data_IF_642975912894
#
_entry.id   IF_642975912894
#
_cell.length_a   1.000
_cell.length_b   1.000
_cell.length_c   1.000
_cell.angle_alpha   90.00
_cell.angle_beta   90.00
_cell.angle_gamma   90.00
#
_symmetry.space_group_name_H-M   'P 1'
#
loop_
_entity.id
_entity.type
_entity.pdbx_description
1 polymer ?
#
# COMPACT_ATOMS: atom_id res chain seq x y z
N UNK A 1 -3.45 -37.05 5.53
CA UNK A 1 -4.84 -36.96 5.59
C UNK A 1 -5.88 -37.64 3.89
N UNK A 2 -6.84 -38.12 4.37
CA UNK A 2 -7.36 -38.67 2.86
C UNK A 2 -7.91 -37.72 2.07
N UNK A 3 -7.96 -37.80 0.86
CA UNK A 3 -8.71 -36.24 0.17
C UNK A 3 -10.53 -36.29 0.25
N UNK A 4 -10.72 -37.71 0.69
CA UNK A 4 -12.37 -37.62 0.92
C UNK A 4 -12.32 -37.58 2.23
N UNK A 5 -11.60 -37.18 3.67
CA UNK A 5 -11.93 -36.24 4.90
C UNK A 5 -11.73 -35.14 5.05
N UNK A 6 -11.00 -34.47 3.47
CA UNK A 6 -10.83 -32.86 3.47
C UNK A 6 -11.81 -32.78 2.89
N UNK A 7 -12.53 -33.23 1.81
CA UNK A 7 -13.63 -33.21 1.36
C UNK A 7 -14.94 -33.18 2.47
N UNK A 8 -15.13 -34.08 3.19
CA UNK A 8 -16.33 -33.84 3.79
C UNK A 8 -16.25 -32.84 4.75
N UNK A 9 -14.97 -32.67 5.82
CA UNK A 9 -14.65 -31.74 6.40
C UNK A 9 -15.03 -30.33 5.62
N UNK A 10 -14.52 -29.77 4.34
CA UNK A 10 -15.53 -28.69 3.69
C UNK A 10 -16.69 -28.55 3.33
N UNK A 11 -17.52 -29.85 2.85
CA UNK A 11 -18.73 -29.98 3.14
C UNK A 11 -19.52 -29.36 4.11
N UNK A 12 -19.41 -29.89 5.28
CA UNK A 12 -19.46 -29.84 6.42
C UNK A 12 -19.52 -28.15 7.26
N UNK A 13 -18.63 -27.60 6.75
CA UNK A 13 -18.12 -26.10 6.95
C UNK A 13 -18.98 -25.19 6.19
N UNK A 14 -19.52 -25.66 4.68
CA UNK A 14 -20.57 -25.14 4.80
C UNK A 14 -21.86 -25.48 4.47
N UNK A 15 -22.15 -26.30 5.48
CA UNK A 15 -23.38 -27.11 6.34
C UNK A 15 -23.49 -26.17 7.47
N UNK A 16 -22.35 -25.73 7.89
CA UNK A 16 -22.68 -24.86 9.35
C UNK A 16 -23.13 -23.18 9.13
N UNK A 17 -22.61 -22.61 8.43
CA UNK A 17 -23.30 -21.33 7.74
C UNK A 17 -24.80 -21.28 7.48
N UNK A 18 -25.04 -22.59 6.49
CA UNK A 18 -26.38 -22.72 5.96
C UNK A 18 -27.62 -22.98 7.50
N UNK A 19 -26.92 -23.57 8.72
CA UNK A 19 -27.53 -24.19 9.94
C UNK A 19 -28.04 -22.63 10.71
N UNK A 20 -27.34 -22.03 10.87
CA UNK A 20 -27.80 -20.26 11.74
C UNK A 20 -27.37 -19.35 10.99
N UNK A 21 -28.14 -19.11 9.67
CA UNK A 21 -27.77 -18.42 9.10
C UNK A 21 -27.65 -16.90 9.39
N UNK A 22 -28.82 -16.64 10.53
CA UNK A 22 -28.55 -14.98 11.71
C UNK A 22 -27.27 -14.94 11.76
N UNK A 23 -26.77 -15.48 12.79
CA UNK A 23 -25.75 -15.86 13.29
C UNK A 23 -24.04 -15.88 12.46
N UNK A 24 -24.13 -16.43 11.32
CA UNK A 24 -22.98 -16.33 10.15
C UNK A 24 -22.93 -15.21 9.41
N UNK A 25 -24.80 -15.23 8.99
CA UNK A 25 -24.43 -13.55 7.89
C UNK A 25 -24.18 -12.63 8.96
N UNK A 26 -24.31 -12.25 10.32
CA UNK A 26 -24.23 -10.77 10.96
C UNK A 26 -22.60 -10.97 10.93
N UNK A 27 -22.08 -12.21 11.50
CA UNK A 27 -20.41 -11.90 11.16
C UNK A 27 -19.96 -11.70 10.53
N UNK A 28 -20.02 -12.69 8.87
CA UNK A 28 -19.80 -12.16 7.59
C UNK A 28 -19.74 -10.23 7.25
N UNK A 29 -21.16 -10.18 7.54
CA UNK A 29 -21.64 -8.30 7.28
C UNK A 29 -20.19 -7.55 8.12
N UNK A 30 -19.74 -7.94 9.76
CA UNK A 30 -19.26 -7.19 10.16
C UNK A 30 -17.94 -7.12 9.78
N UNK A 31 -17.53 -8.53 9.79
CA UNK A 31 -16.01 -8.70 9.08
C UNK A 31 -15.76 -7.97 7.60
N UNK A 32 -17.35 -8.03 7.02
CA UNK A 32 -16.67 -7.25 5.15
C UNK A 32 -16.28 -6.21 5.83
N UNK A 33 -17.17 -5.61 6.96
CA UNK A 33 -17.50 -3.88 7.36
C UNK A 33 -15.63 -3.57 7.30
N UNK A 34 -15.57 -4.41 8.54
CA UNK A 34 -14.02 -3.91 8.98
C UNK A 34 -12.63 -4.37 7.82
N UNK A 35 -13.03 -5.20 6.95
CA UNK A 35 -11.80 -5.60 5.79
C UNK A 35 -12.42 -4.72 4.89
N UNK A 36 -13.36 -3.97 4.45
CA UNK A 36 -13.71 -2.96 3.68
C UNK A 36 -12.70 -1.43 4.55
N UNK A 37 -12.65 -1.52 5.44
CA UNK A 37 -12.07 -0.64 5.67
C UNK A 37 -10.10 -0.29 5.71
N UNK A 38 -10.16 -1.77 5.93
CA UNK A 38 -8.65 -2.18 5.64
C UNK A 38 -8.38 -2.21 4.58
N UNK A 39 -8.79 -2.33 2.93
CA UNK A 39 -8.45 -2.54 1.83
C UNK A 39 -8.66 -1.18 1.35
N UNK A 40 -10.04 -0.14 1.76
CA UNK A 40 -9.70 0.97 1.25
C UNK A 40 -8.56 1.86 2.07
N UNK A 41 -8.12 1.82 3.41
CA UNK A 41 -6.29 1.85 3.58
C UNK A 41 -5.05 1.89 2.83
N UNK A 42 -5.85 0.51 2.31
CA UNK A 42 -4.54 -0.12 0.98
C UNK A 42 -4.98 0.97 0.06
N UNK A 43 -5.46 0.87 -0.67
CA UNK A 43 -5.75 1.48 -1.56
C UNK A 43 -5.38 2.40 -1.55
N UNK A 44 -6.02 3.57 -0.86
CA UNK A 44 -5.30 5.25 -0.48
C UNK A 44 -3.58 4.72 -0.59
N UNK A 45 -3.28 3.84 -0.03
CA UNK A 45 -1.44 3.88 0.47
C UNK A 45 -0.71 3.40 -0.82
N UNK A 46 -1.21 2.36 -1.72
CA UNK A 46 -1.04 2.25 -2.85
C UNK A 46 -1.02 2.96 -4.06
N UNK A 47 -1.60 4.05 -3.79
CA UNK A 47 -1.80 5.31 -4.94
C UNK A 47 -1.05 5.99 -4.43
N UNK A 48 -1.40 6.72 -3.18
CA UNK A 48 -0.18 7.26 -2.61
C UNK A 48 1.46 7.40 -3.07
N UNK A 49 1.57 5.55 -2.59
CA UNK A 49 3.12 5.68 -3.24
C UNK A 49 3.68 5.46 -5.07
N UNK A 50 2.45 5.55 -5.41
CA UNK A 50 2.33 5.54 -6.82
C UNK A 50 2.85 6.76 -6.99
N UNK A 51 1.90 8.02 -6.62
CA UNK A 51 2.21 9.33 -6.88
C UNK A 51 3.46 9.66 -6.43
N UNK A 52 4.16 9.08 -5.67
CA UNK A 52 5.46 9.64 -5.20
C UNK A 52 6.55 8.84 -5.96
N UNK A 53 6.41 7.87 -6.22
CA UNK A 53 7.19 7.47 -7.23
C UNK A 53 7.05 7.89 -8.46
N UNK A 54 6.14 8.14 -9.13
CA UNK A 54 6.04 9.03 -10.51
C UNK A 54 6.68 10.07 -10.28
N UNK A 55 6.21 10.72 -9.20
CA UNK A 55 7.25 12.22 -9.10
C UNK A 55 8.78 11.94 -8.56
N UNK A 56 9.34 10.89 -7.99
CA UNK A 56 10.62 10.32 -7.88
C UNK A 56 11.19 10.17 -9.12
N UNK A 57 11.04 9.38 -9.73
CA UNK A 57 11.14 9.37 -11.44
C UNK A 57 10.92 10.43 -12.55
N UNK A 58 10.87 11.19 -11.87
CA UNK A 58 10.65 12.77 -12.43
C UNK A 58 11.65 13.99 -11.51
N UNK A 59 12.39 13.23 -10.41
CA UNK A 59 13.61 14.15 -10.22
C UNK A 59 14.68 14.11 -10.80
N UNK A 60 14.58 15.52 -11.32
CA UNK A 60 15.38 15.95 -12.13
C UNK A 60 16.69 16.70 -11.10
N UNK A 61 17.70 16.60 -10.73
CA UNK A 61 18.38 17.20 -10.13
C UNK A 61 19.02 18.79 -11.22
N UNK A 62 18.52 20.01 -10.73
CA UNK A 62 18.98 21.32 -12.11
C UNK A 62 19.86 21.95 -11.14
N UNK A 63 20.84 21.92 -11.85
CA UNK A 63 21.76 23.29 -11.37
C UNK A 63 22.02 24.59 -12.46
N UNK A 64 21.38 25.51 -11.55
CA UNK A 64 21.54 26.34 -12.48
C UNK A 64 23.08 27.19 -12.16
N UNK A 65 23.38 27.82 -13.39
CA UNK A 65 24.39 28.27 -13.25
C UNK A 65 24.78 29.84 -13.17
N UNK A 66 25.60 30.79 -12.56
CA UNK A 66 25.49 31.69 -12.75
C UNK A 66 25.47 32.90 -14.27
N UNK A 67 24.50 33.58 -14.51
CA UNK A 67 24.80 34.58 -15.55
C UNK A 67 26.10 34.67 -16.27
N UNK A 68 26.79 34.94 -17.29
CA UNK A 68 27.79 35.33 -17.88
C UNK A 68 28.69 34.47 -18.07
N UNK A 69 28.33 32.73 -17.70
CA UNK A 69 29.94 31.94 -18.17
C UNK A 69 30.15 32.15 -19.28
N UNK A 70 31.61 32.19 -19.34
CA UNK A 70 32.21 32.05 -20.94
C UNK A 70 31.44 30.39 -21.17
N UNK A 71 31.55 30.23 -22.39
CA UNK A 71 31.44 28.62 -23.04
C UNK A 71 32.54 27.49 -23.11
N UNK A 72 33.43 28.27 -22.74
CA UNK A 72 34.82 27.26 -21.96
C UNK A 72 34.04 26.50 -20.85
N UNK A 73 33.63 27.45 -20.10
CA UNK A 73 34.00 27.28 -18.54
C UNK A 73 32.79 26.08 -18.43
N UNK A 74 31.43 26.40 -18.97
CA UNK A 74 30.46 25.34 -19.37
C UNK A 74 30.78 23.68 -19.95
N UNK A 75 31.67 23.30 -20.95
CA UNK A 75 32.44 22.46 -20.77
C UNK A 75 33.06 21.60 -19.99
N UNK A 76 33.61 22.47 -19.11
CA UNK A 76 34.28 21.87 -17.81
C UNK A 76 33.44 21.69 -16.94
N UNK A 77 32.22 22.50 -16.48
CA UNK A 77 31.20 22.13 -15.62
C UNK A 77 30.48 20.91 -15.66
N UNK A 78 30.61 20.58 -17.41
CA UNK A 78 29.65 19.29 -17.66
C UNK A 78 30.86 18.40 -17.79
N UNK A 79 31.98 18.17 -17.99
CA UNK A 79 32.82 17.15 -17.85
C UNK A 79 33.01 16.93 -16.07
N UNK A 80 32.90 17.78 -15.31
CA UNK A 80 32.91 17.38 -13.72
C UNK A 80 31.64 17.01 -13.38
N UNK A 81 30.66 17.94 -14.22
CA UNK A 81 28.98 16.80 -13.30
C UNK A 81 29.08 14.99 -13.93
N UNK A 82 29.78 15.06 -14.68
CA UNK A 82 29.61 13.43 -15.90
C UNK A 82 30.67 13.11 -14.71
N UNK A 83 31.29 13.19 -13.39
CA UNK A 83 32.67 12.62 -13.29
C UNK A 83 31.80 12.49 -11.52
N UNK A 84 30.37 13.18 -11.32
CA UNK A 84 30.12 13.38 -9.83
C UNK A 84 29.28 11.80 -9.99
N UNK A 85 29.84 10.90 -8.59
CA UNK A 85 29.28 9.45 -8.66
C UNK A 85 28.07 9.22 -8.40
N UNK A 86 27.23 8.84 -9.29
CA UNK A 86 26.02 8.39 -9.15
C UNK A 86 25.08 9.26 -10.38
N UNK A 87 25.85 10.30 -11.09
CA UNK A 87 25.42 11.23 -12.02
C UNK A 87 25.34 10.18 -13.86
N UNK A 88 24.34 9.93 -14.08
CA UNK A 88 24.41 8.75 -15.54
C UNK A 88 24.29 9.83 -16.69
N UNK A 89 23.63 11.51 -16.70
CA UNK A 89 23.33 12.25 -17.91
C UNK A 89 23.27 13.11 -17.18
N UNK A 90 24.10 13.68 -18.19
CA UNK A 90 24.12 15.81 -18.08
C UNK A 90 23.72 16.41 -19.41
N UNK A 91 22.52 17.03 -19.03
CA UNK A 91 21.77 17.71 -20.29
C UNK A 91 22.01 19.02 -19.95
N UNK A 92 22.81 19.87 -21.14
CA UNK A 92 22.44 21.46 -20.73
C UNK A 92 21.42 22.16 -21.78
N UNK A 93 20.41 22.89 -20.65
CA UNK A 93 19.23 23.60 -20.81
C UNK A 93 20.05 25.17 -21.01
N UNK A 94 20.11 25.90 -22.15
CA UNK A 94 20.25 27.02 -22.56
C UNK A 94 18.75 28.08 -21.95
N UNK A 95 19.13 29.18 -22.13
CA UNK A 95 18.32 29.97 -21.19
C UNK A 95 16.44 30.44 -22.37
N UNK A 96 17.24 30.25 -23.56
CA UNK A 96 16.09 30.38 -24.48
C UNK A 96 14.79 28.40 -24.35
N UNK A 97 15.66 27.72 -24.18
CA UNK A 97 15.49 26.49 -24.10
C UNK A 97 14.29 25.97 -22.78
N UNK A 98 15.02 26.92 -22.00
CA UNK A 98 13.86 26.70 -20.22
C UNK A 98 12.92 27.52 -20.40
N UNK A 99 13.27 28.79 -21.40
CA UNK A 99 11.75 29.77 -21.86
C UNK A 99 10.58 28.89 -22.13
N UNK A 100 11.07 28.02 -23.55
CA UNK A 100 9.91 27.60 -24.30
C UNK A 100 9.20 26.35 -23.42
N UNK A 101 10.49 25.33 -23.31
CA UNK A 101 9.41 24.44 -21.85
C UNK A 101 8.60 25.19 -20.92
N UNK A 102 9.52 26.41 -20.31
CA UNK A 102 8.28 26.87 -18.95
C UNK A 102 6.70 27.35 -19.38
N UNK A 103 7.18 28.36 -20.77
CA UNK A 103 5.90 28.58 -22.00
C UNK A 103 4.85 27.84 -22.27
N UNK A 104 5.33 26.63 -22.74
CA UNK A 104 4.84 25.30 -23.15
C UNK A 104 3.40 24.42 -21.82
N UNK A 105 4.46 24.75 -20.61
CA UNK A 105 3.83 23.94 -19.14
C UNK A 105 2.69 25.11 -18.91
N UNK A 106 2.75 26.40 -19.21
CA UNK A 106 2.19 27.50 -18.54
C UNK A 106 1.03 27.91 -19.60
N UNK A 107 -0.27 27.43 -19.13
CA UNK A 107 -1.73 26.72 -20.05
C UNK A 107 -2.52 28.61 -19.45
N UNK A 108 -1.85 29.12 -18.91
CA UNK A 108 -2.29 30.70 -18.86
C UNK A 108 -1.94 31.93 -19.16
N UNK A 109 -2.88 32.36 -20.67
CA UNK A 109 -2.62 33.51 -21.01
C UNK A 109 -2.13 34.69 -21.17
N UNK A 110 -2.38 35.61 -19.11
CA UNK A 110 -1.89 36.74 -18.77
C UNK A 110 -0.20 36.67 -17.94
N UNK A 111 0.07 35.31 -17.91
CA UNK A 111 1.10 35.94 -16.71
C UNK A 111 2.50 35.81 -17.44
N UNK A 112 2.29 35.65 -18.91
CA UNK A 112 3.32 35.90 -19.96
C UNK A 112 4.16 37.18 -20.20
N UNK A 113 2.99 37.50 -20.10
CA UNK A 113 2.83 39.35 -20.61
C UNK A 113 3.41 40.25 -19.63
N UNK A 114 3.01 39.87 -18.30
CA UNK A 114 3.67 40.55 -17.17
C UNK A 114 4.99 40.36 -16.69
N UNK A 115 5.80 39.15 -17.65
CA UNK A 115 6.97 38.49 -17.02
C UNK A 115 8.43 39.56 -18.12
N UNK A 116 7.78 39.74 -19.13
CA UNK A 116 8.61 40.24 -20.08
C UNK A 116 9.83 39.85 -20.76
N UNK A 117 11.13 40.06 -20.23
CA UNK A 117 12.79 39.30 -20.27
C UNK A 117 12.24 38.21 -20.02
N UNK A 118 13.15 37.16 -20.46
CA UNK A 118 13.38 35.92 -19.98
C UNK A 118 14.59 35.87 -18.97
N UNK A 119 13.97 35.57 -17.86
CA UNK A 119 14.54 35.61 -15.69
C UNK A 119 15.25 34.23 -16.18
N UNK A 120 15.06 33.40 -16.60
CA UNK A 120 15.43 31.89 -16.38
C UNK A 120 17.28 31.87 -17.03
N UNK A 121 17.77 31.39 -15.53
CA UNK A 121 19.45 31.32 -16.06
C UNK A 121 19.97 29.82 -16.76
N UNK A 122 20.62 29.82 -17.75
CA UNK A 122 21.30 28.55 -18.14
C UNK A 122 21.60 27.38 -17.48
N UNK A 123 21.61 26.25 -17.53
CA UNK A 123 21.19 25.11 -15.97
C UNK A 123 21.67 23.80 -16.67
N UNK A 124 22.10 23.15 -16.17
CA UNK A 124 21.82 21.40 -16.18
C UNK A 124 21.17 20.33 -15.44
N UNK A 125 20.34 19.50 -16.35
CA UNK A 125 19.86 18.77 -15.97
C UNK A 125 20.35 17.50 -15.77
N UNK A 126 20.95 16.79 -14.63
CA UNK A 126 21.16 15.80 -13.91
C UNK A 126 20.43 14.24 -13.77
N UNK A 127 20.36 13.55 -14.57
CA UNK A 127 20.04 11.91 -14.48
C UNK A 127 20.83 11.32 -13.56
N UNK A 128 20.24 10.96 -12.23
CA UNK A 128 20.77 9.89 -11.67
C UNK A 128 20.90 8.47 -11.48
N UNK A 129 21.70 7.64 -11.55
CA UNK A 129 21.09 5.65 -11.63
C UNK A 129 20.31 5.81 -9.95
N UNK A 130 19.26 4.63 -10.47
CA UNK A 130 18.30 4.66 -9.78
C UNK A 130 18.32 4.31 -8.08
N UNK A 131 19.56 3.68 -7.85
CA UNK A 131 20.02 3.38 -6.48
C UNK A 131 20.74 4.75 -5.46
N UNK A 132 20.43 6.05 -6.34
CA UNK A 132 21.21 7.58 -6.09
C UNK A 132 19.92 8.16 -5.73
N UNK A 133 18.57 8.22 -6.29
CA UNK A 133 17.76 8.77 -6.93
C UNK A 133 16.72 8.81 -4.93
N UNK A 134 17.56 8.30 -4.02
CA UNK A 134 16.88 8.97 -2.55
C UNK A 134 17.63 9.85 -2.24
N UNK A 135 16.56 10.60 -1.40
CA UNK A 135 16.71 12.38 -0.91
C UNK A 135 17.93 12.25 -0.22
N UNK A 136 18.83 11.42 0.42
CA UNK A 136 20.09 11.80 1.34
C UNK A 136 21.32 11.54 0.11
N UNK A 137 20.80 10.67 -0.90
CA UNK A 137 22.02 10.55 -2.16
C UNK A 137 21.81 12.00 -3.00
N UNK A 138 20.47 12.32 -2.93
CA UNK A 138 20.77 13.74 -4.16
C UNK A 138 20.96 14.94 -3.12
N UNK A 139 20.69 15.20 -1.46
CA UNK A 139 21.21 16.11 -1.02
C UNK A 139 23.22 16.44 -1.08
N UNK A 140 23.68 14.71 -0.81
CA UNK A 140 25.11 14.87 -1.42
C UNK A 140 25.70 15.49 -1.90
N UNK A 141 24.86 15.21 -3.25
CA UNK A 141 25.17 15.57 -4.87
C UNK A 141 24.92 17.22 -4.62
N UNK A 142 23.95 17.54 -4.56
CA UNK A 142 23.52 18.57 -4.59
C UNK A 142 24.48 19.97 -3.94
N UNK A 143 25.01 19.25 -2.18
CA UNK A 143 25.82 20.32 -1.40
C UNK A 143 27.18 19.98 -2.20
N UNK A 144 27.66 19.01 -2.54
CA UNK A 144 28.77 18.99 -3.34
C UNK A 144 28.98 20.22 -4.34
N UNK A 145 28.20 20.00 -5.48
CA UNK A 145 28.03 20.85 -6.97
C UNK A 145 27.64 22.25 -6.47
N UNK A 146 26.47 22.77 -5.04
CA UNK A 146 26.72 23.43 -5.21
C UNK A 146 27.90 24.49 -4.09
N UNK A 147 28.67 23.94 -3.87
CA UNK A 147 30.25 24.55 -3.36
C UNK A 147 30.69 25.02 -4.50
N UNK A 148 30.74 24.80 -5.72
CA UNK A 148 31.77 25.36 -7.31
C UNK A 148 30.81 26.77 -6.98
N UNK A 149 32.15 27.25 -7.28
CA UNK A 149 32.00 28.96 -8.05
C UNK A 149 30.95 29.25 -9.13
N UNK A 150 31.25 28.18 -9.58
CA UNK A 150 30.26 28.79 -11.39
C UNK A 150 28.68 28.19 -10.67
N UNK A 151 28.14 27.84 -9.95
CA UNK A 151 27.00 27.44 -9.87
C UNK A 151 26.44 28.62 -8.98
N UNK A 152 25.51 28.41 -9.08
CA UNK A 152 24.73 29.71 -8.37
C UNK A 152 23.29 29.36 -7.46
N UNK A 153 22.60 27.71 -7.69
CA UNK A 153 22.02 26.93 -7.13
C UNK A 153 21.61 25.65 -7.34
N UNK A 154 21.37 24.84 -6.42
CA UNK A 154 21.09 23.36 -6.73
C UNK A 154 19.66 23.35 -6.80
N UNK A 155 19.06 23.09 -7.77
CA UNK A 155 16.96 22.53 -7.27
C UNK A 155 16.99 21.39 -7.63
N UNK A 156 16.33 20.43 -6.56
CA UNK A 156 16.09 19.00 -6.66
C UNK A 156 14.85 18.64 -5.62
N UNK A 157 13.93 19.95 -6.41
CA UNK A 157 12.47 19.78 -5.39
C UNK A 157 12.72 19.68 -4.16
N UNK A 158 13.21 19.86 -3.68
CA UNK A 158 13.34 20.59 -2.12
C UNK A 158 12.60 19.86 -1.15
N UNK A 159 12.03 21.00 -0.80
CA UNK A 159 11.29 20.56 1.09
C UNK A 159 9.87 19.88 0.54
N UNK A 160 9.40 20.08 -0.73
CA UNK A 160 8.04 19.47 -0.55
C UNK A 160 8.19 17.86 -0.78
N UNK A 161 9.10 17.65 -1.44
CA UNK A 161 9.68 15.78 -1.59
C UNK A 161 9.80 15.01 -0.37
N UNK A 162 10.96 15.72 0.70
CA UNK A 162 11.30 15.26 1.91
C UNK A 162 9.88 15.55 2.62
N UNK A 163 8.60 16.01 2.50
CA UNK A 163 7.86 16.33 3.09
C UNK A 163 6.34 15.02 2.92
N UNK A 164 6.80 15.11 1.37
CA UNK A 164 5.95 13.83 0.20
C UNK A 164 6.14 12.14 1.45
N UNK A 165 7.63 12.44 1.56
CA UNK A 165 8.59 10.97 1.89
C UNK A 165 8.07 10.83 3.57
N UNK A 166 8.09 12.18 4.50
CA UNK A 166 7.52 11.76 5.60
C UNK A 166 6.17 11.67 5.76
N UNK A 167 5.57 12.11 5.00
CA UNK A 167 3.98 11.63 4.85
C UNK A 167 3.77 9.87 4.18
N UNK A 168 4.44 9.93 3.56
CA UNK A 168 4.14 8.27 2.95
C UNK A 168 4.65 7.24 4.05
N UNK A 169 6.06 7.61 4.87
CA UNK A 169 6.24 6.71 6.24
C UNK A 169 5.29 6.67 7.54
N UNK A 170 4.57 8.36 7.31
CA UNK A 170 3.37 8.29 8.32
C UNK A 170 1.85 7.59 7.93
N UNK A 171 1.92 7.30 6.92
CA UNK A 171 1.25 6.73 6.14
C UNK A 171 0.93 5.08 6.40
N UNK A 172 2.39 4.62 6.28
CA UNK A 172 3.18 3.09 6.41
C UNK A 172 2.55 2.93 7.78
N UNK A 173 3.16 3.41 9.02
CA UNK A 173 2.69 3.21 10.19
C UNK A 173 1.21 3.48 10.54
N UNK A 174 0.16 4.06 9.92
CA UNK A 174 -1.48 4.17 10.15
C UNK A 174 -1.04 3.12 9.27
N UNK A 175 -1.29 2.39 8.19
CA UNK A 175 -1.83 1.04 7.92
C UNK A 175 -1.58 0.10 8.95
N UNK A 176 -0.46 0.02 9.16
CA UNK A 176 -0.21 -0.72 10.32
C UNK A 176 -0.87 -1.05 11.77
N UNK A 177 -1.21 0.29 11.83
CA UNK A 177 -2.51 0.45 13.25
C UNK A 177 -3.51 0.38 12.97
N UNK A 178 -4.03 0.37 11.74
CA UNK A 178 -5.42 -0.09 11.22
C UNK A 178 -5.49 -1.48 11.08
N UNK A 179 -4.52 -1.97 10.51
CA UNK A 179 -4.36 -3.79 10.18
C UNK A 179 -4.32 -3.86 11.55
N UNK A 180 -3.66 -3.83 12.50
CA UNK A 180 -3.92 -4.44 14.10
C UNK A 180 -5.31 -3.99 14.50
N UNK A 181 -5.74 -2.94 14.24
CA UNK A 181 -6.73 -2.53 15.10
C UNK A 181 -8.12 -3.85 14.18
N UNK A 182 -7.82 -3.90 12.84
CA UNK A 182 -9.38 -4.24 12.40
C UNK A 182 -8.93 -5.91 12.32
N UNK A 183 -7.73 -6.30 12.37
CA UNK A 183 -6.96 -7.55 13.12
C UNK A 183 -7.73 -8.20 14.32
N UNK A 184 -7.64 -7.10 15.03
CA UNK A 184 -8.19 -7.68 16.53
C UNK A 184 -9.98 -7.66 16.61
N UNK A 185 -10.39 -6.74 15.97
CA UNK A 185 -11.92 -7.03 15.53
C UNK A 185 -12.26 -8.00 14.58
N UNK A 186 -11.74 -8.06 13.69
CA UNK A 186 -12.17 -9.38 12.69
C UNK A 186 -11.91 -10.90 14.15
N UNK A 187 -10.62 -11.02 14.62
CA UNK A 187 -10.32 -12.18 15.42
C UNK A 187 -11.42 -12.31 16.50
N UNK A 188 -12.13 -10.90 17.02
CA UNK A 188 -12.88 -11.39 18.05
C UNK A 188 -14.76 -11.48 17.54
N UNK A 189 -14.70 -10.89 16.28
CA UNK A 189 -16.15 -11.04 15.95
C UNK A 189 -15.93 -12.59 15.44
N UNK A 190 -14.46 -13.26 14.93
CA UNK A 190 -14.57 -14.92 14.64
C UNK A 190 -14.92 -15.64 15.74
N UNK A 191 -14.05 -15.33 16.73
CA UNK A 191 -13.83 -15.72 18.18
C UNK A 191 -15.33 -16.50 18.71
N UNK A 192 -15.82 -14.62 18.96
CA UNK A 192 -17.57 -14.75 19.32
C UNK A 192 -18.40 -15.69 18.53
N UNK A 193 -18.86 -15.46 16.87
CA UNK A 193 -19.17 -16.20 16.36
C UNK A 193 -18.88 -18.51 16.82
N UNK A 194 -17.99 -18.22 16.65
CA UNK A 194 -16.85 -19.71 16.86
C UNK A 194 -17.10 -20.67 17.80
N UNK A 195 -17.79 -19.25 19.06
CA UNK A 195 -17.98 -19.75 20.79
C UNK A 195 -19.19 -19.86 20.55
N UNK A 196 -20.67 -19.31 20.20
CA UNK A 196 -21.75 -19.72 20.06
C UNK A 196 -21.86 -20.77 18.80
N UNK A 197 -21.34 -20.98 18.16
CA UNK A 197 -21.60 -22.19 17.16
C UNK A 197 -21.26 -23.70 18.10
N UNK A 198 -20.15 -23.63 18.80
CA UNK A 198 -19.73 -24.68 19.80
C UNK A 198 -20.57 -24.57 20.41
N UNK A 199 -21.21 -23.58 21.32
CA UNK A 199 -22.14 -23.83 22.31
C UNK A 199 -23.49 -24.84 21.90
N UNK A 200 -23.80 -23.98 20.51
CA UNK A 200 -25.22 -24.39 19.74
C UNK A 200 -24.99 -26.21 19.08
N UNK A 201 -23.66 -26.60 19.01
CA UNK A 201 -23.36 -27.46 18.75
C UNK A 201 -23.19 -28.96 20.17
N UNK A 202 -23.49 -28.34 21.16
CA UNK A 202 -22.87 -28.93 22.66
C UNK A 202 -23.03 -30.57 22.68
N UNK A 203 -24.11 -30.91 22.47
CA UNK A 203 -25.02 -31.97 22.43
C UNK A 203 -24.09 -33.11 21.62
N UNK A 204 -24.01 -32.60 20.14
CA UNK A 204 -23.51 -33.50 19.04
C UNK A 204 -21.47 -33.70 19.58
N UNK A 205 -21.15 -32.77 19.98
CA UNK A 205 -19.77 -32.63 20.47
C UNK A 205 -19.16 -33.87 21.58
N UNK A 206 -20.66 -33.50 22.80
CA UNK A 206 -20.75 -34.97 23.61
C UNK A 206 -21.17 -36.12 23.60
N UNK A 207 -21.49 -36.23 22.40
CA UNK A 207 -21.89 -37.58 21.63
C UNK A 207 -20.33 -38.28 21.11
N UNK A 208 -20.11 -37.11 20.21
CA UNK A 208 -18.63 -37.20 20.11
C UNK A 208 -17.72 -37.72 20.29
N UNK A 209 -17.29 -37.38 21.91
CA UNK A 209 -16.20 -37.40 22.48
C UNK A 209 -16.70 -39.48 23.72
N UNK A 210 -17.81 -39.10 23.73
CA UNK A 210 -18.20 -40.76 24.34
C UNK A 210 -17.65 -42.01 23.12
N UNK A 211 -18.26 -41.39 21.96
CA UNK A 211 -17.39 -42.79 20.57
C UNK A 211 -16.25 -42.88 20.56
N UNK A 212 -15.17 -41.66 21.44
CA UNK A 212 -13.77 -41.20 21.31
C UNK A 212 -13.02 -40.66 20.01
N UNK A 213 -13.99 -39.65 19.64
CA UNK A 213 -13.67 -38.98 18.58
C UNK A 213 -12.23 -37.84 19.43
N UNK A 214 -11.37 -38.07 18.73
CA UNK A 214 -10.02 -37.36 18.95
C UNK A 214 -10.63 -35.52 19.00
N UNK A 215 -9.84 -34.91 19.80
CA UNK A 215 -9.94 -33.49 20.10
C UNK A 215 -9.57 -32.93 18.99
N UNK A 216 -8.81 -33.32 18.13
CA UNK A 216 -8.48 -32.39 16.87
C UNK A 216 -9.49 -32.64 16.06
N UNK A 217 -10.02 -33.81 15.51
CA UNK A 217 -11.15 -34.08 14.83
C UNK A 217 -12.75 -33.40 15.32
N UNK A 218 -13.02 -33.17 16.59
CA UNK A 218 -14.28 -32.49 16.80
C UNK A 218 -13.57 -30.62 16.71
N UNK A 219 -12.35 -30.49 17.01
CA UNK A 219 -12.20 -28.72 16.22
C UNK A 219 -12.10 -28.61 14.95
N UNK A 220 -11.95 -29.38 14.38
CA UNK A 220 -11.30 -29.05 12.43
C UNK A 220 -12.54 -28.10 12.10
N UNK A 221 -13.98 -28.71 12.33
CA UNK A 221 -14.88 -28.00 11.69
C UNK A 221 -15.34 -26.44 11.98
N UNK A 222 -14.58 -25.89 12.56
CA UNK A 222 -15.09 -24.93 13.48
C UNK A 222 -13.69 -24.18 13.17
N UNK A 223 -12.84 -24.30 12.54
CA UNK A 223 -11.52 -23.77 11.92
C UNK A 223 -11.80 -23.73 10.59
N UNK A 224 -12.08 -24.49 9.76
CA UNK A 224 -12.82 -24.49 8.78
C UNK A 224 -13.82 -23.32 8.53
N UNK A 225 -14.61 -23.22 9.43
CA UNK A 225 -15.94 -22.71 9.66
C UNK A 225 -15.60 -20.97 9.47
N UNK A 226 -14.67 -20.60 10.35
CA UNK A 226 -13.95 -19.25 10.51
C UNK A 226 -12.93 -18.73 9.79
N UNK A 227 -12.42 -19.85 8.74
CA UNK A 227 -11.59 -19.60 7.92
C UNK A 227 -12.90 -19.03 6.01
N UNK A 228 -13.46 -20.16 6.32
CA UNK A 228 -14.96 -19.81 4.97
C UNK A 228 -15.47 -18.79 5.36
N UNK A 229 -15.73 -18.02 6.59
CA UNK A 229 -16.66 -17.05 6.76
C UNK A 229 -15.41 -15.62 6.79
N UNK A 230 -14.39 -15.67 7.27
CA UNK A 230 -13.37 -14.64 6.67
C UNK A 230 -13.14 -14.54 5.41
N UNK A 231 -12.98 -15.65 4.40
CA UNK A 231 -12.65 -15.36 3.09
C UNK A 231 -14.19 -15.20 2.29
N UNK A 232 -14.97 -15.40 2.78
CA UNK A 232 -16.59 -15.00 2.02
C UNK A 232 -16.28 -13.54 2.19
N UNK A 233 -16.31 -12.94 3.86
CA UNK A 233 -16.25 -11.30 4.17
C UNK A 233 -15.37 -10.93 3.06
N UNK A 234 -14.03 -11.02 3.06
CA UNK A 234 -12.64 -10.81 1.94
C UNK A 234 -13.06 -10.42 0.25
N UNK A 235 -13.66 -11.67 0.04
CA UNK A 235 -14.12 -11.87 -1.04
C UNK A 235 -15.54 -10.47 -1.74
N UNK A 236 -16.62 -10.40 -0.59
CA UNK A 236 -17.38 -9.46 -1.06
C UNK A 236 -16.48 -7.90 -0.52
N UNK A 237 -16.02 -7.44 0.58
CA UNK A 237 -15.37 -6.44 0.36
C UNK A 237 -14.34 -6.03 -0.49
N UNK A 238 -12.76 -6.85 -1.47
CA UNK A 238 -12.71 -7.03 -2.04
C UNK A 238 -13.45 -6.61 -3.42
N UNK A 239 -14.79 -6.94 -3.92
CA UNK A 239 -15.84 -6.77 -4.89
C UNK A 239 -16.32 -5.40 -4.59
N UNK A 240 -16.74 -4.95 -3.45
CA UNK A 240 -17.39 -4.02 -3.07
C UNK A 240 -15.91 -2.78 -3.64
N UNK A 241 -14.84 -3.07 -3.27
CA UNK A 241 -13.62 -1.94 -3.22
C UNK A 241 -13.75 -1.57 -4.93
N UNK A 242 -13.35 -3.07 -5.54
CA UNK A 242 -13.02 -2.94 -6.91
C UNK A 242 -14.72 -1.63 -7.30
N UNK A 243 -15.64 -1.87 -7.35
CA UNK A 243 -16.74 -1.36 -7.86
C UNK A 243 -17.04 0.03 -7.61
N UNK A 244 -16.06 0.56 -6.17
CA UNK A 244 -16.30 1.89 -5.39
C UNK A 244 -15.00 2.19 -6.06
N UNK A 245 -13.76 1.71 -6.63
CA UNK A 245 -12.73 2.69 -7.32
C UNK A 245 -13.04 2.58 -8.43
N UNK A 246 -13.34 1.57 -9.01
CA UNK A 246 -13.70 1.92 -10.95
C UNK A 246 -15.11 2.88 -11.03
N UNK A 247 -16.16 3.08 -9.90
CA UNK A 247 -16.93 4.29 -9.88
C UNK A 247 -15.93 5.70 -10.04
N UNK A 248 -15.66 5.55 -9.02
CA UNK A 248 -14.37 7.10 -8.54
C UNK A 248 -13.52 7.14 -9.94
N UNK A 249 -12.75 6.61 -9.88
CA UNK A 249 -11.61 6.61 -11.50
C UNK A 249 -12.42 7.18 -12.38
N UNK A 250 -13.98 6.84 -13.12
CA UNK A 250 -14.53 7.61 -14.03
C UNK A 250 -14.56 8.65 -13.94
N UNK A 251 -14.41 9.26 -12.56
CA UNK A 251 -15.06 10.46 -12.49
C UNK A 251 -13.70 11.53 -12.26
N UNK A 252 -12.58 10.87 -11.28
CA UNK A 252 -11.46 11.89 -10.92
C UNK A 252 -10.15 11.07 -11.63
N UNK A 253 -10.39 10.20 -12.41
CA UNK A 253 -8.90 9.58 -13.37
C UNK A 253 -7.81 9.12 -12.78
N UNK A 254 -6.99 8.26 -12.62
CA UNK A 254 -5.85 7.94 -12.00
C UNK A 254 -5.82 6.95 -11.20
N UNK A 255 -7.17 6.80 -10.49
CA UNK A 255 -7.00 5.98 -9.26
C UNK A 255 -6.67 4.40 -9.87
N UNK A 256 -5.88 3.84 -9.01
CA UNK A 256 -5.82 2.27 -9.42
C UNK A 256 -6.27 1.50 -8.15
N UNK A 257 -6.56 0.06 -8.49
CA UNK A 257 -7.01 -0.56 -7.72
C UNK A 257 -5.92 -1.61 -7.29
N UNK A 258 -6.00 -2.54 -6.69
CA UNK A 258 -5.01 -3.56 -5.89
C UNK A 258 -4.58 -3.91 -6.65
N UNK A 259 -2.99 -4.62 -7.43
CA UNK A 259 -2.41 -5.48 -8.17
C UNK A 259 -3.14 -6.93 -7.07
N UNK A 260 -2.52 -7.88 -8.70
CA UNK A 260 -2.67 -9.43 -8.00
C UNK A 260 -2.22 -9.65 -6.76
N UNK A 261 -0.62 -9.62 -6.18
CA UNK A 261 0.21 -10.06 -5.40
C UNK A 261 -1.09 -9.13 -3.96
N UNK A 262 -0.83 -7.62 -4.34
CA UNK A 262 -1.83 -7.42 -3.00
C UNK A 262 -3.30 -8.03 -3.02
N UNK A 263 -3.91 -8.43 -3.84
CA UNK A 263 -5.39 -9.26 -3.40
C UNK A 263 -5.20 -10.53 -2.77
N UNK A 264 -4.03 -11.38 -3.38
CA UNK A 264 -3.36 -12.13 -2.30
C UNK A 264 -2.79 -12.32 -1.05
N UNK A 265 -2.23 -11.22 -1.04
CA UNK A 265 -1.58 -10.67 0.66
C UNK A 265 -2.79 -10.32 1.45
N UNK A 266 -4.05 -9.68 0.82
CA UNK A 266 -5.21 -9.60 1.42
C UNK A 266 -5.53 -10.99 1.77
N UNK A 267 -6.51 -11.13 0.96
CA UNK A 267 -6.46 -12.94 1.10
C UNK A 267 -6.35 -13.90 2.28
N UNK A 268 -4.70 -13.94 1.59
CA UNK A 268 -4.09 -14.65 2.48
C UNK A 268 -4.57 -14.03 4.35
N UNK A 269 -3.91 -12.98 4.59
CA UNK A 269 -4.55 -12.12 6.01
C UNK A 269 -5.45 -12.38 6.26
N UNK A 270 -6.79 -12.40 5.78
CA UNK A 270 -8.05 -12.84 6.16
C UNK A 270 -8.66 -13.98 6.89
N UNK A 271 -7.54 -15.14 5.59
CA UNK A 271 -7.55 -16.61 6.20
C UNK A 271 -6.92 -16.98 7.17
N UNK A 272 -5.49 -16.27 7.56
CA UNK A 272 -4.61 -16.13 8.71
C UNK A 272 -5.77 -15.79 10.26
N UNK A 273 -6.22 -14.03 9.75
CA UNK A 273 -7.19 -14.04 10.88
C UNK A 273 -8.27 -14.81 11.35
N UNK A 274 -9.16 -15.27 10.50
CA UNK A 274 -10.07 -16.35 10.48
C UNK A 274 -9.88 -17.58 11.43
N UNK A 275 -8.65 -18.02 10.99
CA UNK A 275 -7.74 -19.56 11.62
C UNK A 275 -7.15 -18.91 13.16
N UNK A 276 -6.59 -17.68 13.37
CA UNK A 276 -6.33 -17.23 14.57
C UNK A 276 -7.66 -17.23 15.47
N UNK A 277 -8.41 -16.47 15.12
CA UNK A 277 -10.12 -16.01 15.55
C UNK A 277 -10.48 -17.70 15.73
N UNK A 278 -10.43 -18.50 15.25
CA UNK A 278 -11.49 -19.64 15.30
C UNK A 278 -10.41 -20.89 16.37
N UNK A 279 -9.33 -20.83 16.18
CA UNK A 279 -8.14 -21.28 17.52
C UNK A 279 -8.41 -20.79 18.41
N UNK A 280 -8.37 -19.30 18.82
CA UNK A 280 -8.15 -18.62 20.34
C UNK A 280 -9.80 -18.64 20.85
N UNK A 281 -11.20 -18.92 20.30
CA UNK A 281 -12.17 -19.39 20.62
C UNK A 281 -12.31 -20.90 20.74
N UNK A 282 -11.59 -21.77 20.46
CA UNK A 282 -11.65 -23.02 20.80
C UNK A 282 -10.54 -23.51 21.81
N UNK A 283 -9.97 -22.49 22.08
CA UNK A 283 -8.84 -22.73 23.28
C UNK A 283 -9.20 -22.14 24.35
N UNK A 284 -10.59 -21.26 24.13
CA UNK A 284 -11.14 -20.47 25.68
C UNK A 284 -12.07 -21.80 25.81
N UNK A 285 -13.16 -22.19 25.11
CA UNK A 285 -13.86 -22.90 25.12
C UNK A 285 -13.68 -24.23 25.86
N UNK A 286 -13.15 -24.99 25.31
CA UNK A 286 -12.59 -26.41 26.10
C UNK A 286 -11.04 -26.30 27.26
N UNK A 287 -10.71 -25.16 27.61
CA UNK A 287 -10.02 -24.70 29.20
C UNK A 287 -11.65 -24.54 29.86
N UNK A 288 -12.07 -24.29 29.22
CA UNK A 288 -13.68 -23.96 30.73
C UNK A 288 -14.31 -25.77 31.07
N UNK A 289 -13.95 -26.33 30.27
CA UNK A 289 -14.71 -28.10 30.51
C UNK A 289 -13.46 -29.00 30.57
N UNK A 290 -13.03 -28.92 32.03
CA UNK A 290 -12.10 -29.86 32.47
C UNK A 290 -12.68 -31.07 32.07
N UNK A 291 -12.29 -32.27 31.02
CA UNK A 291 -12.53 -33.51 30.87
C UNK A 291 -12.84 -34.55 31.97
#
# INVERSE_FOLDING_TARGET
>A
MNLKTARYLFGEGIQAVRRHPALSLSAVVAMTASLLVLGGFLIISANVHRIVNDLEDRKEVIVYLKPDQDPSARLRIEERLKDVPGVTGVRYISPEEAWDEFTAEMTGEGLLEEIGDNPLPPSFELKLRADRRNLASIEAIAGEVEAWDEVDEVSYGGAWVSQLDAFARQLAWLNLGVLLAVGLAVVAVVANTIRLTVLAKRDTIEVMKVVGASEWFIRMPFLYEGMFQTLAASVVSLTALYAITRGVSQHFGGISYLTLPQIAAFLGTALLLGMVGSYLALRQVFKGYPV
#
